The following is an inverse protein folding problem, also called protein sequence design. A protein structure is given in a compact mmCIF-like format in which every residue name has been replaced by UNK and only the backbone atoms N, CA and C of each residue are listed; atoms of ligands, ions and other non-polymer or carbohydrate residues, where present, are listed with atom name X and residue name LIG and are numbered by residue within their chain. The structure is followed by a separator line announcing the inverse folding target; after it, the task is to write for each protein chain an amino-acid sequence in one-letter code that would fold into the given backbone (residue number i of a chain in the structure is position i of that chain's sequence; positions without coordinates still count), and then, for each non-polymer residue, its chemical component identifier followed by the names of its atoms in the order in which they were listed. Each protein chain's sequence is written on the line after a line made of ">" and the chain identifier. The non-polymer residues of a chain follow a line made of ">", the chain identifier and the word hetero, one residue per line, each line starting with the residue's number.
data_IF_781313747840
#
_entry.id   IF_781313747840
#
_cell.length_a   1.000
_cell.length_b   1.000
_cell.length_c   1.000
_cell.angle_alpha   90.00
_cell.angle_beta   90.00
_cell.angle_gamma   90.00
#
_symmetry.space_group_name_H-M   'P 1'
#
loop_
_entity.id
_entity.type
_entity.pdbx_description
1 polymer ?
#
# COMPACT_ATOMS: atom_id res chain seq x y z
N UNK A 1 41.99 -0.82 -60.04
CA UNK A 1 41.78 0.46 -59.28
C UNK A 1 40.41 0.02 -57.99
N UNK A 2 40.38 -0.82 -57.54
CA UNK A 2 39.33 -1.33 -56.50
C UNK A 2 39.31 -0.85 -55.24
N UNK A 3 38.90 0.24 -55.09
CA UNK A 3 38.42 0.80 -53.61
C UNK A 3 37.66 -0.36 -53.04
N UNK A 4 38.23 -0.71 -52.12
CA UNK A 4 37.38 -1.67 -50.98
C UNK A 4 37.50 -0.44 -49.86
N UNK A 5 35.60 -0.04 -50.06
CA UNK A 5 35.52 0.68 -48.96
C UNK A 5 35.44 -0.44 -48.00
N UNK A 6 35.63 0.31 -46.82
CA UNK A 6 35.36 -0.52 -45.20
C UNK A 6 33.95 -0.58 -44.96
N UNK A 7 33.14 -1.84 -44.81
CA UNK A 7 31.82 -1.86 -44.11
C UNK A 7 32.36 -1.33 -42.84
N UNK A 8 30.86 -0.55 -42.35
CA UNK A 8 30.50 0.24 -41.33
C UNK A 8 31.03 -1.18 -40.29
N UNK A 9 31.42 -0.37 -39.10
CA UNK A 9 31.57 -1.42 -38.12
C UNK A 9 30.27 -1.83 -37.15
N UNK A 10 30.29 -2.43 -37.19
CA UNK A 10 28.10 -3.25 -36.57
C UNK A 10 29.47 -3.22 -34.83
N UNK A 11 28.47 -2.20 -34.55
CA UNK A 11 28.55 -1.82 -33.52
C UNK A 11 27.99 -3.22 -32.29
N UNK A 12 28.66 -3.49 -31.55
CA UNK A 12 28.29 -4.78 -30.85
C UNK A 12 26.78 -4.31 -30.23
N UNK A 13 26.42 -5.45 -30.02
CA UNK A 13 24.78 -4.93 -28.71
C UNK A 13 25.50 -4.61 -27.60
N UNK A 14 25.07 -3.66 -26.96
CA UNK A 14 24.66 -3.21 -26.03
C UNK A 14 25.00 -4.22 -24.93
N UNK A 15 25.21 -4.79 -23.77
CA UNK A 15 25.38 -6.03 -23.01
C UNK A 15 23.91 -6.09 -22.11
N UNK A 16 22.93 -6.69 -22.57
CA UNK A 16 21.48 -6.92 -21.28
C UNK A 16 22.17 -6.70 -20.04
N UNK A 17 22.67 -6.45 -19.77
CA UNK A 17 22.91 -5.97 -18.41
C UNK A 17 22.88 -4.83 -18.22
N UNK A 18 23.70 -4.02 -18.30
CA UNK A 18 23.88 -2.48 -18.47
C UNK A 18 22.52 -1.85 -18.24
N UNK A 19 21.12 -2.29 -19.72
CA UNK A 19 19.96 -1.91 -19.76
C UNK A 19 19.29 -2.40 -18.38
N UNK A 20 19.61 -3.37 -17.66
CA UNK A 20 19.01 -3.72 -16.70
C UNK A 20 18.89 -3.46 -15.79
N UNK A 21 20.18 -3.30 -15.47
CA UNK A 21 21.30 -2.26 -13.95
C UNK A 21 20.47 -0.92 -14.36
N UNK A 22 19.90 -0.05 -15.91
CA UNK A 22 19.34 1.26 -15.93
C UNK A 22 17.94 0.98 -15.59
N UNK A 23 17.54 0.25 -15.76
CA UNK A 23 16.05 0.09 -15.48
C UNK A 23 15.95 -0.05 -14.25
N UNK A 24 16.52 -0.93 -13.12
CA UNK A 24 16.72 -1.07 -11.75
C UNK A 24 16.75 0.29 -11.06
N UNK A 25 17.54 0.62 -11.37
CA UNK A 25 18.35 2.40 -11.11
C UNK A 25 17.10 2.98 -11.22
N UNK A 26 16.48 3.45 -12.65
CA UNK A 26 15.31 3.81 -12.36
C UNK A 26 14.32 4.16 -11.83
N UNK A 27 13.42 2.86 -11.48
CA UNK A 27 12.48 2.25 -10.70
C UNK A 27 12.76 2.49 -9.29
N UNK A 28 14.34 2.24 -8.93
CA UNK A 28 14.55 2.68 -7.35
C UNK A 28 13.98 4.33 -6.88
N UNK A 29 14.46 4.76 -7.91
CA UNK A 29 14.66 6.31 -8.08
C UNK A 29 13.12 6.50 -8.21
N UNK A 30 12.39 6.19 -9.21
CA UNK A 30 10.66 6.88 -8.67
C UNK A 30 10.13 5.97 -7.77
N UNK A 31 10.26 4.64 -7.09
CA UNK A 31 10.25 4.59 -5.79
C UNK A 31 10.76 5.22 -4.46
N UNK A 32 11.78 5.02 -4.62
CA UNK A 32 12.56 6.82 -3.41
C UNK A 32 11.76 7.90 -3.54
N UNK A 33 11.35 8.37 -4.94
CA UNK A 33 10.82 9.95 -4.80
C UNK A 33 9.19 9.79 -4.19
N UNK A 34 8.31 8.58 -4.75
CA UNK A 34 7.26 8.56 -4.36
C UNK A 34 7.14 8.45 -2.93
N UNK A 35 8.31 7.86 -2.18
CA UNK A 35 8.02 7.52 -0.29
C UNK A 35 8.52 8.57 0.13
N UNK A 36 9.17 9.37 -0.54
CA UNK A 36 9.94 10.74 -0.03
C UNK A 36 9.02 12.10 -0.21
N UNK A 37 7.85 12.07 -1.37
CA UNK A 37 6.54 12.70 -1.50
C UNK A 37 5.74 12.02 -0.66
N UNK A 38 5.63 10.71 -0.58
CA UNK A 38 4.14 10.46 0.69
C UNK A 38 4.65 10.92 2.40
N UNK A 39 6.21 11.16 2.49
CA UNK A 39 6.74 11.97 4.23
C UNK A 39 6.02 13.34 4.03
N UNK A 40 6.41 13.99 3.07
CA UNK A 40 6.14 15.31 2.95
C UNK A 40 4.78 15.35 3.16
N UNK A 41 4.07 14.94 2.48
CA UNK A 41 2.33 15.20 2.46
C UNK A 41 1.89 14.38 3.48
N UNK A 42 2.72 13.20 4.44
CA UNK A 42 1.98 12.77 5.29
C UNK A 42 2.57 13.92 6.75
N UNK A 43 3.53 15.05 6.84
CA UNK A 43 4.19 15.67 7.54
C UNK A 43 3.24 17.12 7.37
N UNK A 44 2.96 17.46 6.58
CA UNK A 44 1.84 18.85 6.11
C UNK A 44 0.59 18.09 6.48
N UNK A 45 -0.23 16.68 6.53
CA UNK A 45 -1.04 16.14 7.48
C UNK A 45 -0.78 16.60 8.68
N UNK A 46 -0.03 16.05 9.39
CA UNK A 46 0.43 16.62 10.47
C UNK A 46 0.10 17.86 11.24
N UNK A 47 0.86 18.61 10.40
CA UNK A 47 0.96 20.09 10.38
C UNK A 47 -0.34 20.66 10.67
N UNK A 48 -1.33 20.81 9.83
CA UNK A 48 -2.70 21.20 9.59
C UNK A 48 -3.54 20.68 10.51
N UNK A 49 -3.37 19.32 10.89
CA UNK A 49 -4.01 18.57 12.20
C UNK A 49 -3.96 19.43 13.39
N UNK A 50 -2.79 19.12 13.74
CA UNK A 50 -2.12 19.89 14.64
C UNK A 50 -2.74 21.26 15.34
N UNK A 51 -2.68 22.03 14.15
CA UNK A 51 -3.44 23.29 13.91
C UNK A 51 -4.72 24.04 13.60
N UNK A 52 -5.43 22.94 13.20
CA UNK A 52 -6.97 23.09 13.23
C UNK A 52 -7.53 22.36 14.61
N UNK A 53 -6.95 21.04 15.22
CA UNK A 53 -7.66 20.63 16.28
C UNK A 53 -6.71 20.71 17.88
N UNK A 54 -5.65 21.87 17.44
CA UNK A 54 -4.43 21.77 18.75
C UNK A 54 -3.87 20.31 18.45
N UNK A 55 -2.60 20.92 19.52
CA UNK A 55 -2.05 19.81 20.40
C UNK A 55 -2.95 19.15 21.67
N UNK A 56 -3.92 18.46 21.41
CA UNK A 56 -4.91 17.97 22.39
C UNK A 56 -5.49 16.39 21.72
N UNK A 57 -6.90 16.21 22.86
CA UNK A 57 -7.22 15.48 23.10
C UNK A 57 -7.51 14.70 21.61
N UNK A 58 -8.65 15.46 21.31
CA UNK A 58 -8.75 14.89 19.57
C UNK A 58 -7.66 14.60 17.88
N UNK A 59 -6.23 15.04 18.51
CA UNK A 59 -5.56 15.22 17.58
C UNK A 59 -5.02 13.48 18.16
N UNK A 60 -4.91 13.05 19.36
CA UNK A 60 -4.40 11.92 19.92
C UNK A 60 -5.30 10.99 19.84
N UNK A 61 -6.67 10.68 19.71
CA UNK A 61 -8.19 10.65 19.44
C UNK A 61 -8.01 9.74 18.05
N UNK A 62 -7.17 10.64 17.13
CA UNK A 62 -7.11 10.41 15.63
C UNK A 62 -6.03 9.29 15.51
N UNK A 63 -4.90 9.92 16.00
CA UNK A 63 -3.30 9.04 15.71
C UNK A 63 -4.02 7.75 15.91
N UNK A 64 -4.33 7.66 17.33
CA UNK A 64 -4.90 6.01 18.07
C UNK A 64 -5.85 5.41 17.14
N UNK A 65 -6.85 6.41 16.91
CA UNK A 65 -7.64 5.81 16.04
C UNK A 65 -7.43 5.32 14.88
N UNK A 66 -6.47 6.38 13.81
CA UNK A 66 -5.62 5.68 12.61
C UNK A 66 -4.83 4.29 12.78
N UNK A 67 -4.20 4.30 14.03
CA UNK A 67 -2.94 3.08 13.99
C UNK A 67 -3.56 1.74 14.03
N UNK A 68 -5.16 1.28 14.51
CA UNK A 68 -5.66 -0.13 14.17
C UNK A 68 -6.16 -0.08 13.14
N UNK A 69 -6.57 0.33 12.12
CA UNK A 69 -6.80 0.20 10.39
C UNK A 69 -4.90 -0.14 10.35
N UNK A 70 -4.29 0.92 10.39
CA UNK A 70 -2.76 1.10 9.90
C UNK A 70 -2.00 -0.54 10.24
N UNK A 71 -2.22 -0.89 11.39
CA UNK A 71 -1.65 -2.04 11.92
C UNK A 71 -2.34 -3.34 10.67
N UNK A 72 -3.47 -3.16 10.46
CA UNK A 72 -4.05 -4.49 9.56
C UNK A 72 -3.81 -4.26 7.96
N UNK A 73 -3.82 -3.29 7.49
CA UNK A 73 -2.62 -2.97 6.05
C UNK A 73 -1.50 -3.02 6.43
N UNK A 74 -0.82 -2.78 7.25
CA UNK A 74 0.69 -3.69 7.19
C UNK A 74 0.79 -5.09 7.18
N UNK A 75 -0.04 -5.79 7.73
CA UNK A 75 -0.48 -7.05 7.80
C UNK A 75 -0.55 -7.96 6.28
N UNK A 76 -1.65 -7.19 5.72
CA UNK A 76 -2.52 -7.60 5.10
C UNK A 76 -1.83 -7.07 3.45
N UNK A 77 -1.42 -5.92 3.20
CA UNK A 77 -1.10 -5.23 2.26
C UNK A 77 0.75 -5.31 1.87
N UNK A 78 1.03 -4.89 2.69
CA UNK A 78 2.74 -5.01 2.83
C UNK A 78 3.47 -6.22 3.48
N UNK A 79 2.81 -7.29 4.36
CA UNK A 79 3.11 -8.31 4.70
C UNK A 79 2.99 -9.45 3.78
N UNK A 80 2.79 -10.46 5.14
CA UNK A 80 3.11 -12.16 4.45
C UNK A 80 2.09 -12.39 3.30
N UNK A 81 0.85 -11.61 4.01
CA UNK A 81 -0.35 -12.15 2.73
C UNK A 81 -0.04 -11.60 1.03
N UNK A 82 0.77 -10.28 1.06
CA UNK A 82 0.56 -9.67 -0.36
C UNK A 82 1.74 -10.27 -0.77
N UNK A 83 3.17 -10.67 -0.08
CA UNK A 83 4.05 -11.43 -0.71
C UNK A 83 3.51 -12.89 -1.37
N UNK A 84 3.02 -13.34 -0.35
CA UNK A 84 2.58 -14.78 -0.94
C UNK A 84 1.71 -15.05 -2.70
N UNK A 85 1.04 -13.92 -2.01
CA UNK A 85 -0.18 -13.41 -3.63
C UNK A 85 1.04 -13.03 -4.59
N UNK A 86 1.46 -12.26 -4.32
CA UNK A 86 2.58 -12.11 -5.62
C UNK A 86 3.76 -12.95 -6.31
N UNK A 87 3.91 -14.06 -5.40
CA UNK A 87 4.54 -15.11 -5.39
C UNK A 87 3.71 -16.08 -6.30
N UNK A 88 2.56 -16.68 -5.69
CA UNK A 88 2.00 -17.60 -5.99
C UNK A 88 0.88 -17.09 -7.67
N UNK A 89 1.06 -15.89 -7.51
CA UNK A 89 0.41 -15.04 -9.02
C UNK A 89 1.73 -15.22 -10.51
N UNK A 90 2.33 -14.63 -9.80
CA UNK A 90 3.81 -14.86 -10.93
C UNK A 90 4.07 -16.27 -11.65
N UNK A 91 3.83 -17.41 -10.63
CA UNK A 91 4.31 -18.29 -10.69
C UNK A 91 3.09 -19.44 -11.30
N UNK A 92 1.78 -18.96 -11.17
CA UNK A 92 0.98 -19.32 -11.86
C UNK A 92 0.80 -18.53 -13.44
N UNK A 93 1.08 -17.13 -13.77
CA UNK A 93 0.86 -16.95 -14.60
C UNK A 93 2.48 -17.00 -15.67
N UNK A 94 3.76 -17.87 -14.99
CA UNK A 94 4.66 -18.17 -16.08
C UNK A 94 3.98 -19.61 -16.15
N UNK A 95 3.56 -20.43 -15.27
CA UNK A 95 3.08 -21.92 -15.54
C UNK A 95 2.08 -22.36 -16.22
N UNK A 96 1.34 -21.85 -16.09
CA UNK A 96 -0.35 -22.07 -16.47
C UNK A 96 -0.55 -20.92 -17.50
N UNK A 97 0.15 -19.63 -17.55
CA UNK A 97 -0.47 -18.66 -18.73
C UNK A 97 -1.74 -17.47 -17.83
N UNK A 98 -1.49 -16.21 -18.79
CA UNK A 98 -2.67 -15.33 -17.93
C UNK A 98 -4.09 -15.78 -17.79
N UNK A 99 -4.22 -16.14 -18.29
CA UNK A 99 -5.95 -16.89 -17.82
C UNK A 99 -6.24 -17.47 -16.73
N UNK A 100 -5.32 -18.49 -16.37
CA UNK A 100 -5.44 -19.17 -14.78
C UNK A 100 -4.64 -18.28 -13.98
N UNK A 101 -3.92 -17.06 -14.46
CA UNK A 101 -3.92 -16.30 -13.37
C UNK A 101 -4.85 -15.16 -13.02
N UNK A 102 -5.15 -14.69 -13.95
CA UNK A 102 -6.57 -14.26 -13.56
C UNK A 102 -7.43 -14.74 -12.77
N UNK A 103 -7.53 -16.08 -13.21
CA UNK A 103 -8.53 -16.47 -12.53
C UNK A 103 -8.28 -16.85 -11.07
N UNK A 104 -6.98 -17.18 -10.52
CA UNK A 104 -6.25 -17.18 -9.31
C UNK A 104 -6.86 -16.15 -8.64
N UNK A 105 -6.23 -14.65 -9.14
CA UNK A 105 -6.84 -13.43 -9.11
C UNK A 105 -8.26 -13.03 -8.61
N UNK A 106 -9.48 -13.87 -9.29
CA UNK A 106 -10.94 -13.66 -8.77
C UNK A 106 -11.13 -14.61 -7.51
N UNK A 107 -10.41 -15.37 -7.66
CA UNK A 107 -10.58 -16.52 -6.27
C UNK A 107 -9.85 -15.84 -5.14
N UNK A 108 -8.78 -15.22 -5.31
CA UNK A 108 -8.37 -14.62 -4.02
C UNK A 108 -9.23 -13.25 -3.73
N UNK A 109 -9.87 -12.80 -4.91
CA UNK A 109 -10.61 -11.50 -4.53
C UNK A 109 -12.06 -12.08 -3.87
N UNK A 110 -12.55 -13.10 -4.25
CA UNK A 110 -13.91 -13.82 -3.50
C UNK A 110 -13.65 -14.12 -1.96
N UNK A 111 -12.52 -14.31 -1.89
CA UNK A 111 -12.04 -14.69 -0.30
C UNK A 111 -11.50 -13.77 0.54
N UNK A 112 -10.84 -12.86 -0.10
CA UNK A 112 -10.20 -12.23 0.60
C UNK A 112 -11.23 -10.91 1.05
N UNK A 113 -12.23 -10.57 0.04
CA UNK A 113 -12.99 -9.30 0.12
C UNK A 113 -14.21 -9.67 1.37
N UNK A 114 -14.48 -10.65 1.25
CA UNK A 114 -15.33 -11.42 2.53
C UNK A 114 -14.73 -11.48 3.60
N UNK A 115 -13.47 -11.58 3.59
CA UNK A 115 -12.84 -12.22 4.73
C UNK A 115 -12.34 -10.42 5.55
N UNK A 116 -12.23 -9.93 4.74
CA UNK A 116 -11.89 -8.49 5.25
C UNK A 116 -12.65 -7.72 5.59
N UNK A 117 -14.27 -8.23 4.78
CA UNK A 117 -15.30 -7.13 5.47
C UNK A 117 -16.01 -7.37 6.84
N UNK A 118 -15.44 -8.60 7.15
CA UNK A 118 -15.79 -9.33 8.15
C UNK A 118 -15.08 -8.99 9.37
N UNK A 119 -13.71 -8.99 9.04
CA UNK A 119 -12.62 -7.91 10.22
C UNK A 119 -13.13 -6.92 10.10
N UNK A 120 -13.23 -6.34 8.90
CA UNK A 120 -13.68 -4.49 9.17
C UNK A 120 -15.00 -4.20 10.60
N UNK A 121 -15.71 -5.81 10.55
CA UNK A 121 -16.88 -5.40 10.79
C UNK A 121 -17.01 -5.69 12.03
N UNK A 122 -16.17 -7.05 12.79
CA UNK A 122 -15.52 -7.25 14.11
C UNK A 122 -14.58 -6.42 14.64
N UNK A 123 -13.66 -5.62 13.75
CA UNK A 123 -12.89 -4.44 14.31
C UNK A 123 -14.44 -3.37 14.82
N UNK A 124 -14.98 -2.99 14.38
CA UNK A 124 -16.08 -1.79 14.57
C UNK A 124 -16.67 -2.40 15.55
N UNK A 125 -17.58 -3.54 15.91
CA UNK A 125 -18.36 -4.14 16.91
C UNK A 125 -17.05 -3.87 18.60
N UNK A 126 -16.18 -4.50 18.25
CA UNK A 126 -15.36 -4.37 19.07
C UNK A 126 -13.84 -3.35 19.39
N UNK A 127 -14.64 -2.01 18.75
CA UNK A 127 -13.29 -1.35 18.70
C UNK A 127 -13.66 -0.61 20.45
N UNK A 128 -14.57 -0.57 20.98
CA UNK A 128 -14.40 0.09 22.41
C UNK A 128 -12.91 -0.69 23.22
N UNK A 129 -13.47 -2.14 23.02
CA UNK A 129 -11.96 -3.08 23.47
C UNK A 129 -11.06 -3.25 23.07
N UNK A 130 -10.80 -2.96 21.50
CA UNK A 130 -9.76 -2.78 20.86
C UNK A 130 -9.01 -1.27 21.32
N UNK A 131 -9.51 -0.56 21.77
CA UNK A 131 -9.23 0.82 22.09
C UNK A 131 -8.62 0.73 23.99
N UNK A 132 -9.48 0.20 24.27
CA UNK A 132 -9.09 -0.23 25.64
C UNK A 132 -7.84 -1.16 25.94
N UNK A 133 -7.65 -2.10 25.42
CA UNK A 133 -6.58 -3.20 24.68
C UNK A 133 -5.20 -2.29 24.43
N UNK A 134 -5.47 -1.31 23.36
CA UNK A 134 -4.18 -0.63 22.90
C UNK A 134 -4.25 0.34 23.79
N UNK A 135 -4.82 1.52 24.02
CA UNK A 135 -4.68 2.72 24.52
C UNK A 135 -5.29 2.65 25.95
N UNK A 136 -5.06 1.86 27.15
CA UNK A 136 -5.64 1.37 28.39
C UNK A 136 -5.75 3.20 29.53
N UNK A 137 -5.02 4.05 29.35
CA UNK A 137 -5.09 5.49 29.73
C UNK A 137 -6.36 6.45 29.09
N UNK A 138 -6.64 5.88 27.83
CA UNK A 138 -7.54 6.62 27.12
C UNK A 138 -8.99 6.89 27.47
N UNK A 139 -9.32 6.27 28.56
CA UNK A 139 -10.20 5.80 29.75
C UNK A 139 -10.48 7.04 30.53
N UNK A 140 -9.35 7.52 31.37
CA UNK A 140 -8.81 8.43 32.02
C UNK A 140 -9.39 9.58 32.14
N UNK A 141 -9.52 10.11 30.44
CA UNK A 141 -9.55 11.42 29.86
C UNK A 141 -10.63 11.07 29.26
N UNK A 142 -12.07 12.36 29.99
CA UNK A 142 -13.24 12.27 29.48
C UNK A 142 -13.36 12.63 28.02
N UNK A 143 -14.54 11.74 27.69
CA UNK A 143 -14.55 12.10 26.10
C UNK A 143 -13.29 11.45 25.09
N UNK A 144 -12.05 11.14 25.69
CA UNK A 144 -10.86 10.61 24.42
C UNK A 144 -11.35 9.09 24.32
N UNK A 145 -11.67 8.49 24.38
CA UNK A 145 -11.69 6.86 24.29
C UNK A 145 -13.45 7.21 23.58
N UNK A 146 -14.54 7.89 23.81
CA UNK A 146 -15.54 7.88 22.84
C UNK A 146 -15.18 8.49 21.57
N UNK A 147 -14.35 9.45 21.32
CA UNK A 147 -14.01 10.00 20.62
C UNK A 147 -13.36 8.85 19.27
N UNK A 148 -12.17 8.13 19.88
CA UNK A 148 -11.18 7.65 19.45
C UNK A 148 -11.78 6.28 18.63
N UNK A 149 -13.00 5.84 19.46
CA UNK A 149 -13.64 4.46 19.22
C UNK A 149 -14.93 4.60 18.00
N UNK A 150 -15.26 5.96 18.08
CA UNK A 150 -15.93 6.47 16.92
C UNK A 150 -15.15 6.68 15.57
N UNK A 151 -13.82 7.24 15.57
CA UNK A 151 -12.75 7.35 14.89
C UNK A 151 -12.64 6.01 14.24
N UNK A 152 -12.45 5.28 15.06
CA UNK A 152 -11.97 3.62 15.23
C UNK A 152 -12.87 2.95 13.91
N UNK A 153 -14.03 3.36 14.54
CA UNK A 153 -15.35 2.83 13.59
C UNK A 153 -15.80 3.45 12.01
N UNK A 154 -15.66 4.65 11.72
CA UNK A 154 -15.41 5.36 11.06
C UNK A 154 -14.29 4.92 9.99
N UNK A 155 -12.85 4.41 10.35
CA UNK A 155 -11.83 4.39 9.93
C UNK A 155 -11.81 3.21 9.31
N UNK A 156 -12.66 2.51 9.85
CA UNK A 156 -12.43 0.36 9.24
C UNK A 156 -12.93 0.15 8.13
N UNK A 157 -13.69 0.84 7.30
CA UNK A 157 -14.34 0.28 6.40
C UNK A 157 -13.42 0.52 5.23
N UNK A 158 -12.46 1.32 5.40
CA UNK A 158 -11.12 1.81 4.61
C UNK A 158 -10.21 0.56 4.18
N UNK A 159 -10.17 -0.05 4.92
CA UNK A 159 -8.85 -1.35 5.12
C UNK A 159 -9.47 -2.20 3.68
N UNK A 160 -10.97 -2.44 3.39
CA UNK A 160 -11.41 -3.58 2.22
C UNK A 160 -11.17 -2.79 1.15
N UNK A 161 -10.94 -1.32 0.87
CA UNK A 161 -10.20 -0.67 -0.15
C UNK A 161 -9.06 -0.81 -0.28
N UNK A 162 -8.18 -0.72 0.57
CA UNK A 162 -6.92 -1.14 0.77
C UNK A 162 -6.01 -2.59 0.74
N UNK A 163 -7.16 -3.51 1.05
CA UNK A 163 -6.99 -5.14 0.51
C UNK A 163 -6.82 -5.05 -0.58
N UNK A 164 -8.03 -4.66 -1.27
CA UNK A 164 -8.26 -5.14 -3.20
C UNK A 164 -7.14 -3.78 -3.44
N UNK A 165 -6.93 -2.99 -3.69
CA UNK A 165 -5.72 -2.18 -4.33
C UNK A 165 -4.56 -2.72 -3.65
N UNK A 166 -4.31 -3.55 -2.46
CA UNK A 166 -2.95 -4.32 -2.65
C UNK A 166 -2.99 -5.19 -3.36
N UNK A 167 -4.14 -5.83 -3.58
CA UNK A 167 -3.98 -6.97 -4.76
C UNK A 167 -3.57 -6.72 -5.63
N UNK A 168 -4.67 -5.53 -6.72
CA UNK A 168 -4.14 -5.04 -7.66
C UNK A 168 -2.76 -4.72 -7.63
N UNK A 169 -2.37 -3.71 -7.09
CA UNK A 169 -0.97 -3.71 -7.25
C UNK A 169 0.15 -4.81 -6.98
N UNK A 170 0.13 -6.15 -6.33
CA UNK A 170 0.42 -7.30 -6.33
C UNK A 170 0.99 -8.02 -8.58
N UNK A 171 -0.74 -7.62 -8.49
CA UNK A 171 -1.63 -7.62 -9.97
C UNK A 171 -0.48 -7.21 -10.79
N UNK A 172 -0.26 -5.81 -10.80
CA UNK A 172 0.58 -4.60 -11.72
C UNK A 172 1.98 -4.89 -11.82
N UNK A 173 2.66 -5.23 -10.51
CA UNK A 173 3.79 -5.35 -10.22
C UNK A 173 4.54 -6.70 -10.87
N UNK A 174 3.53 -8.06 -10.58
CA UNK A 174 4.39 -9.05 -11.45
C UNK A 174 4.14 -8.83 -13.43
N UNK A 175 3.32 -7.79 -13.68
CA UNK A 175 3.34 -7.34 -14.80
C UNK A 175 4.08 -5.86 -15.21
N UNK A 176 5.41 -6.07 -14.18
CA UNK A 176 6.28 -4.86 -14.68
C UNK A 176 5.59 -3.05 -14.47
N UNK A 177 4.41 -3.27 -14.02
CA UNK A 177 3.74 -1.79 -14.07
C UNK A 177 3.79 -1.60 -12.40
N UNK A 178 5.36 -0.63 -12.12
CA UNK A 178 5.17 -0.24 -10.94
C UNK A 178 4.86 1.37 -10.65
N UNK A 179 4.52 2.16 -11.52
CA UNK A 179 4.86 3.66 -11.01
C UNK A 179 3.32 3.71 -10.37
N UNK A 180 1.67 3.17 -11.54
CA UNK A 180 0.77 3.54 -10.37
C UNK A 180 0.27 2.95 -9.06
N UNK A 181 0.90 1.46 -9.02
CA UNK A 181 0.92 1.10 -7.75
C UNK A 181 1.75 2.31 -6.59
N UNK A 182 2.77 2.74 -6.96
CA UNK A 182 4.03 3.86 -6.35
C UNK A 182 3.19 4.84 -5.80
N UNK A 183 2.31 5.30 -6.58
CA UNK A 183 1.43 6.62 -6.34
C UNK A 183 0.01 6.41 -5.49
N UNK A 184 -0.73 5.22 -5.27
CA UNK A 184 -1.49 4.83 -4.30
C UNK A 184 -1.02 5.35 -3.15
N UNK A 185 -0.37 5.43 -1.82
CA UNK A 185 0.01 6.24 -1.01
C UNK A 185 -0.27 7.63 -0.88
N UNK A 186 0.54 8.15 -1.78
CA UNK A 186 0.29 9.77 -1.91
C UNK A 186 -1.22 10.06 -2.21
N UNK A 187 -2.14 9.39 -3.07
CA UNK A 187 -3.26 10.05 -3.05
C UNK A 187 -4.08 9.26 -1.85
N UNK A 188 -3.65 8.68 -0.85
CA UNK A 188 -4.40 8.52 0.30
C UNK A 188 -3.89 9.38 1.10
N UNK A 189 -2.85 10.31 1.07
CA UNK A 189 -2.49 10.83 2.28
C UNK A 189 -3.08 12.36 1.96
N UNK A 190 -3.16 12.50 0.89
CA UNK A 190 -3.70 13.65 0.15
C UNK A 190 -5.12 13.69 0.24
N UNK A 191 -6.03 12.40 0.05
CA UNK A 191 -7.20 12.44 0.10
C UNK A 191 -7.84 12.50 2.04
N UNK A 192 -6.52 12.32 2.61
CA UNK A 192 -7.08 12.01 3.99
C UNK A 192 -6.84 13.64 5.18
N UNK A 193 -6.36 14.48 4.38
CA UNK A 193 -6.36 16.06 4.94
C UNK A 193 -7.95 16.38 4.84
#
# INVERSE_FOLDING_TARGET
>A
MDSELPLPAVEPPRPAAESRQAGIVRSAGVVGAAVFLSRITGLLREIVFARFFGAGLIYDAYVAAFRIPNLMRDLLAEGALSSAFVTTFSQCMVKEGDREALRLSNLVATILGPAVALLCLGGMIFAPQLVDLMFPGFAEVPGKKELTVTLTRVMMPFLLFIAMAAKAMGVLNTRGVFGIPALASAFFNVSSV
#
